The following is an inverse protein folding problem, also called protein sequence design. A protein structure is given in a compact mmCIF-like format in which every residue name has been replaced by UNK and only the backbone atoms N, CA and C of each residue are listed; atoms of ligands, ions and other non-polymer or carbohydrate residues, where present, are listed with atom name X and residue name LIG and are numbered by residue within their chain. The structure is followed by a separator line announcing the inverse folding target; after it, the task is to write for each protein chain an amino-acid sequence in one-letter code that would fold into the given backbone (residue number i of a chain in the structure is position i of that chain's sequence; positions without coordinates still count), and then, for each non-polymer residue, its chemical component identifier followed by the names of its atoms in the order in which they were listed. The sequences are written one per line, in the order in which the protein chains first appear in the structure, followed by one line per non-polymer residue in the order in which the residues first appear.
data_IF_730462533043
#
_entry.id   IF_730462533043
#
_cell.length_a   1.000
_cell.length_b   1.000
_cell.length_c   1.000
_cell.angle_alpha   90.00
_cell.angle_beta   90.00
_cell.angle_gamma   90.00
#
_symmetry.space_group_name_H-M   'P 1'
#
loop_
_entity.id
_entity.type
_entity.pdbx_description
1 polymer ?
#
# COMPACT_ATOMS: atom_id res chain seq x y z
N UNK A 1 -55.61 1.61 -25.63
CA UNK A 1 -56.33 2.74 -24.88
C UNK A 1 -56.74 2.01 -23.63
N UNK A 2 -55.44 1.82 -22.80
CA UNK A 2 -56.36 1.52 -20.74
C UNK A 2 -54.76 1.46 -20.00
N UNK A 3 -54.10 2.67 -20.20
CA UNK A 3 -52.91 3.45 -19.61
C UNK A 3 -53.27 4.33 -19.10
N UNK A 4 -55.00 5.28 -19.33
CA UNK A 4 -55.27 6.51 -18.75
C UNK A 4 -55.63 6.24 -17.43
N UNK A 5 -56.69 5.00 -17.07
CA UNK A 5 -57.33 4.29 -15.58
C UNK A 5 -56.33 4.24 -14.44
N UNK A 6 -54.67 3.82 -14.72
CA UNK A 6 -54.36 3.60 -13.40
C UNK A 6 -53.37 4.61 -13.28
N UNK A 7 -53.48 5.69 -13.99
CA UNK A 7 -52.97 7.11 -13.33
C UNK A 7 -53.77 7.58 -12.59
N UNK A 8 -54.86 7.89 -12.94
CA UNK A 8 -55.85 8.47 -11.79
C UNK A 8 -56.00 7.77 -10.33
N UNK A 9 -55.67 6.17 -10.35
CA UNK A 9 -56.12 5.73 -9.03
C UNK A 9 -54.81 6.03 -8.19
N UNK A 10 -53.78 5.93 -9.04
CA UNK A 10 -51.97 5.96 -8.22
C UNK A 10 -52.08 7.53 -8.22
N UNK A 11 -52.66 8.46 -8.42
CA UNK A 11 -52.66 10.23 -7.83
C UNK A 11 -53.34 9.94 -6.87
N UNK A 12 -54.75 9.22 -6.49
CA UNK A 12 -55.61 9.74 -5.37
C UNK A 12 -54.96 9.00 -4.86
N UNK A 13 -54.11 7.64 -4.62
CA UNK A 13 -53.50 6.43 -3.03
C UNK A 13 -51.99 8.25 -3.12
N UNK A 14 -51.63 8.67 -4.12
CA UNK A 14 -50.65 9.80 -2.83
C UNK A 14 -51.36 10.67 -2.80
N UNK A 15 -52.58 10.98 -3.05
CA UNK A 15 -53.13 11.96 -2.18
C UNK A 15 -53.81 12.11 -0.77
N UNK A 16 -53.65 10.10 -1.09
CA UNK A 16 -54.07 10.05 0.44
C UNK A 16 -53.50 9.85 1.42
N UNK A 17 -51.43 9.75 1.26
CA UNK A 17 -50.68 9.80 2.17
C UNK A 17 -51.18 11.11 3.07
N UNK A 18 -50.63 10.74 4.58
CA UNK A 18 -50.31 11.58 5.47
C UNK A 18 -49.52 12.27 5.39
N UNK A 19 -48.77 14.30 5.48
CA UNK A 19 -47.81 14.90 5.42
C UNK A 19 -47.51 14.67 6.36
N UNK A 20 -46.34 13.50 6.17
CA UNK A 20 -44.89 13.13 7.26
C UNK A 20 -44.45 15.14 7.67
N UNK A 21 -44.63 15.21 8.44
CA UNK A 21 -43.98 16.40 9.76
C UNK A 21 -43.19 15.79 9.98
N UNK A 22 -41.66 15.77 10.00
CA UNK A 22 -41.05 15.99 10.78
C UNK A 22 -40.96 16.88 12.20
N UNK A 23 -41.74 16.30 13.20
CA UNK A 23 -41.32 16.99 14.68
C UNK A 23 -40.45 16.43 15.69
N UNK A 24 -39.16 16.45 15.03
CA UNK A 24 -38.00 16.27 15.80
C UNK A 24 -37.45 17.53 15.75
N UNK A 25 -37.21 17.69 17.62
CA UNK A 25 -36.41 19.31 17.74
C UNK A 25 -35.24 19.57 17.42
N UNK A 26 -34.89 20.20 16.37
CA UNK A 26 -33.55 20.72 15.78
C UNK A 26 -32.26 20.36 17.24
N UNK A 27 -32.33 20.86 18.22
CA UNK A 27 -31.70 20.87 19.26
C UNK A 27 -31.87 19.62 19.89
N UNK A 28 -32.80 18.85 20.14
CA UNK A 28 -32.36 17.29 20.96
C UNK A 28 -31.95 16.44 19.70
N UNK A 29 -31.79 16.93 18.45
CA UNK A 29 -31.01 15.83 17.88
C UNK A 29 -29.57 16.11 17.32
N UNK A 30 -29.44 17.67 17.53
CA UNK A 30 -28.05 18.27 17.89
C UNK A 30 -27.57 17.70 19.17
N UNK A 31 -27.98 18.10 20.26
CA UNK A 31 -27.49 17.32 21.50
C UNK A 31 -27.30 15.88 21.77
N UNK A 32 -27.95 14.66 21.07
CA UNK A 32 -28.24 13.65 20.69
C UNK A 32 -27.23 13.14 20.21
N UNK A 33 -26.61 13.82 19.19
CA UNK A 33 -25.28 13.97 17.67
C UNK A 33 -24.25 13.90 18.76
N UNK A 34 -24.32 15.21 19.53
CA UNK A 34 -23.19 15.28 20.22
C UNK A 34 -22.55 14.95 21.71
N UNK A 35 -23.48 14.00 22.30
CA UNK A 35 -23.40 13.15 23.12
C UNK A 35 -22.78 11.77 22.94
N UNK A 36 -23.56 11.48 21.73
CA UNK A 36 -23.03 9.84 20.87
C UNK A 36 -21.38 10.51 20.68
N UNK A 37 -20.88 11.13 20.32
CA UNK A 37 -19.54 11.57 19.61
C UNK A 37 -18.61 11.48 21.04
N UNK A 38 -18.83 12.04 21.95
CA UNK A 38 -18.51 12.33 23.42
C UNK A 38 -18.25 10.53 24.13
N UNK A 39 -18.98 10.18 23.75
CA UNK A 39 -18.78 8.51 24.43
C UNK A 39 -18.39 7.78 23.42
N UNK A 40 -17.63 8.07 22.09
CA UNK A 40 -17.17 7.25 21.68
C UNK A 40 -15.57 7.68 21.55
N UNK A 41 -15.07 9.13 22.14
CA UNK A 41 -14.33 9.40 22.28
C UNK A 41 -13.38 9.06 23.58
N UNK A 42 -14.33 8.93 25.10
CA UNK A 42 -13.90 8.39 26.09
C UNK A 42 -13.72 6.47 26.16
N UNK A 43 -14.61 5.97 25.51
CA UNK A 43 -14.81 4.58 25.14
C UNK A 43 -12.65 4.02 24.19
N UNK A 44 -12.22 5.16 23.96
CA UNK A 44 -11.32 4.77 22.78
C UNK A 44 -10.27 5.34 23.67
N UNK A 45 -10.05 6.03 24.49
CA UNK A 45 -9.05 6.41 25.47
C UNK A 45 -8.73 5.42 26.58
N UNK A 46 -10.09 4.76 26.85
CA UNK A 46 -9.38 3.63 27.98
C UNK A 46 -9.26 2.07 27.41
N UNK A 47 -8.94 1.66 25.96
CA UNK A 47 -8.30 0.84 25.78
C UNK A 47 -6.23 0.56 26.01
N UNK A 48 -5.80 1.57 26.27
CA UNK A 48 -4.25 1.99 25.90
C UNK A 48 -3.45 1.36 27.15
N UNK A 49 -4.01 0.41 28.09
CA UNK A 49 -2.89 -0.26 29.02
C UNK A 49 -3.33 -1.68 28.84
N UNK A 50 -2.50 -1.76 27.66
CA UNK A 50 -2.21 -3.58 27.36
C UNK A 50 -0.76 -3.18 28.11
N UNK A 51 -0.43 -4.00 29.42
CA UNK A 51 0.51 -4.91 30.05
C UNK A 51 0.77 -6.11 29.42
N UNK A 52 2.29 -6.17 29.66
CA UNK A 52 3.29 -7.14 28.53
C UNK A 52 3.62 -7.73 29.73
N UNK A 53 3.20 -8.76 30.43
CA UNK A 53 4.20 -9.23 31.59
C UNK A 53 5.27 -10.21 31.35
N UNK A 54 6.29 -9.88 31.66
CA UNK A 54 7.73 -10.94 31.80
C UNK A 54 8.40 -11.63 31.12
N UNK A 55 7.86 -11.77 29.66
CA UNK A 55 8.72 -12.62 28.81
C UNK A 55 9.98 -11.71 28.41
N UNK A 56 10.61 -10.73 28.82
CA UNK A 56 11.60 -10.11 28.05
C UNK A 56 12.42 -10.53 28.91
N UNK A 57 12.60 -10.75 30.37
CA UNK A 57 13.66 -10.39 31.33
C UNK A 57 14.34 -12.10 30.83
N UNK A 58 13.71 -13.32 30.49
CA UNK A 58 15.17 -13.99 30.25
C UNK A 58 16.13 -13.86 29.30
N UNK A 59 15.47 -13.28 28.05
CA UNK A 59 16.58 -13.39 26.80
C UNK A 59 17.73 -12.46 27.74
N UNK A 60 17.51 -11.27 28.35
CA UNK A 60 18.52 -10.96 28.91
C UNK A 60 19.42 -11.50 29.99
N UNK A 61 18.83 -12.80 30.33
CA UNK A 61 19.94 -13.28 31.11
C UNK A 61 20.65 -14.37 30.23
N UNK A 62 20.31 -14.87 29.49
CA UNK A 62 20.72 -15.94 28.36
C UNK A 62 22.17 -14.85 27.79
N UNK A 63 21.96 -13.51 27.36
CA UNK A 63 22.67 -12.88 26.79
C UNK A 63 24.01 -12.74 27.87
N UNK A 64 23.86 -12.72 28.85
CA UNK A 64 24.68 -12.25 30.15
C UNK A 64 25.46 -13.68 30.35
N UNK A 65 24.99 -14.76 30.52
CA UNK A 65 26.04 -16.30 30.52
C UNK A 65 26.86 -16.22 29.50
N UNK A 66 26.50 -15.63 28.09
CA UNK A 66 27.11 -16.30 26.94
C UNK A 66 28.39 -15.41 27.17
N UNK A 67 28.51 -14.09 27.55
CA UNK A 67 29.39 -12.94 27.62
C UNK A 67 30.73 -13.64 28.39
N UNK A 68 29.84 -13.99 29.31
CA UNK A 68 31.09 -14.43 30.42
C UNK A 68 31.90 -16.00 30.18
N UNK A 69 31.14 -16.34 29.76
CA UNK A 69 31.55 -17.84 28.94
C UNK A 69 32.78 -17.13 28.20
N UNK A 70 32.70 -16.47 27.66
CA UNK A 70 33.50 -16.10 26.18
C UNK A 70 34.75 -15.20 26.87
N UNK A 71 34.52 -15.26 28.41
CA UNK A 71 35.71 -14.33 28.36
C UNK A 71 36.73 -14.63 29.19
N UNK A 72 35.94 -15.96 30.02
CA UNK A 72 36.83 -16.68 30.92
C UNK A 72 37.94 -17.65 30.57
N UNK A 73 37.54 -18.11 28.86
CA UNK A 73 37.87 -19.50 28.07
C UNK A 73 39.36 -18.70 27.84
N UNK A 74 39.81 -17.72 28.21
CA UNK A 74 41.48 -16.95 27.88
C UNK A 74 42.31 -17.26 28.46
N UNK A 75 43.22 -18.62 28.71
CA UNK A 75 44.23 -19.33 29.39
C UNK A 75 44.21 -20.04 30.52
N UNK A 76 44.08 -21.04 30.75
CA UNK A 76 45.66 -21.16 31.96
C UNK A 76 46.63 -22.59 31.13
N UNK A 77 47.56 -21.85 30.67
CA UNK A 77 48.89 -22.56 30.75
C UNK A 77 49.64 -22.20 31.13
N UNK A 78 50.68 -22.01 31.62
CA UNK A 78 51.55 -21.41 32.27
C UNK A 78 52.65 -22.80 32.45
N UNK A 79 53.93 -22.93 31.51
CA UNK A 79 54.64 -23.58 31.48
C UNK A 79 55.48 -24.63 30.42
N UNK A 80 56.61 -24.35 29.86
CA UNK A 80 57.68 -25.06 29.54
C UNK A 80 58.04 -24.75 28.13
N UNK A 81 58.98 -23.95 27.88
CA UNK A 81 59.82 -24.23 26.61
C UNK A 81 61.31 -22.92 27.10
N UNK A 82 62.06 -23.57 27.57
CA UNK A 82 63.26 -22.48 28.15
C UNK A 82 63.94 -22.84 26.85
N UNK A 83 65.34 -21.68 26.29
CA UNK A 83 66.65 -21.50 25.41
C UNK A 83 66.40 -21.77 23.85
N UNK A 84 66.33 -20.19 23.56
CA UNK A 84 67.89 -19.98 22.76
C UNK A 84 67.93 -18.20 22.40
N UNK A 85 69.24 -18.05 23.09
CA UNK A 85 69.79 -16.63 22.98
C UNK A 85 70.25 -16.08 21.32
N UNK A 86 70.11 -15.57 20.99
CA UNK A 86 71.20 -15.02 20.16
C UNK A 86 70.86 -13.45 19.47
N UNK A 87 71.15 -12.21 20.53
CA UNK A 87 71.77 -11.31 19.84
C UNK A 87 71.04 -10.14 18.77
N UNK A 88 71.51 -9.07 19.06
CA UNK A 88 71.52 -7.55 18.59
C UNK A 88 70.78 -7.26 17.78
N UNK A 89 70.24 -5.97 17.88
CA UNK A 89 70.46 -4.90 17.37
C UNK A 89 70.47 -4.43 15.66
N UNK A 90 69.54 -3.23 15.60
CA UNK A 90 69.59 -1.82 15.44
C UNK A 90 68.53 -1.24 14.67
N UNK A 91 68.83 0.34 14.58
CA UNK A 91 68.34 1.18 14.40
C UNK A 91 67.91 1.84 13.32
N UNK A 92 66.60 2.57 12.74
CA UNK A 92 66.75 3.54 11.70
C UNK A 92 66.79 3.37 10.39
N UNK A 93 66.25 4.12 9.39
CA UNK A 93 65.57 5.59 9.06
C UNK A 93 65.58 5.94 7.71
N UNK A 94 64.59 6.08 7.00
CA UNK A 94 64.32 7.23 6.24
C UNK A 94 62.77 7.28 5.43
N UNK A 95 62.37 7.99 5.32
CA UNK A 95 62.14 9.40 4.11
C UNK A 95 62.22 9.54 2.85
N UNK A 96 61.12 10.09 2.19
CA UNK A 96 61.00 10.85 1.32
C UNK A 96 60.87 10.72 -0.07
N UNK A 97 59.71 11.12 -1.55
CA UNK A 97 59.21 12.55 -1.02
C UNK A 97 58.89 12.38 -2.70
N UNK A 98 57.44 13.35 -2.80
CA UNK A 98 57.37 13.86 -4.05
C UNK A 98 56.77 13.22 -5.77
N UNK A 99 55.60 14.10 -5.51
CA UNK A 99 54.58 14.75 -6.51
C UNK A 99 55.46 15.37 -7.65
N UNK A 100 55.02 15.70 -8.96
CA UNK A 100 53.70 16.44 -9.10
C UNK A 100 53.01 15.74 -10.18
N UNK A 101 51.49 16.27 -10.71
CA UNK A 101 51.23 17.57 -10.87
C UNK A 101 50.96 18.02 -12.82
N UNK A 102 50.24 18.05 -13.08
CA UNK A 102 49.97 18.97 -14.26
C UNK A 102 48.53 18.56 -14.95
N UNK A 103 47.61 19.17 -15.75
CA UNK A 103 47.39 20.27 -15.92
C UNK A 103 45.88 20.76 -16.35
N UNK A 104 45.05 21.41 -16.82
CA UNK A 104 44.10 21.38 -17.53
C UNK A 104 44.27 22.20 -18.58
N UNK A 105 43.05 21.75 -19.88
CA UNK A 105 43.25 22.65 -20.82
C UNK A 105 41.80 22.69 -21.35
N UNK A 106 40.89 24.04 -21.54
CA UNK A 106 39.94 24.34 -22.02
C UNK A 106 39.96 24.28 -23.64
N UNK A 107 39.22 23.33 -24.40
CA UNK A 107 38.11 24.53 -25.91
C UNK A 107 36.91 23.91 -25.85
N UNK A 108 36.18 25.43 -26.21
CA UNK A 108 34.94 25.61 -27.52
C UNK A 108 35.62 25.67 -28.90
N UNK A 109 35.23 25.38 -29.61
CA UNK A 109 33.38 26.24 -30.49
C UNK A 109 32.75 25.56 -31.34
N UNK A 110 31.81 26.46 -32.01
CA UNK A 110 30.51 25.86 -32.49
C UNK A 110 30.63 24.97 -33.90
N UNK A 111 29.43 24.13 -34.46
CA UNK A 111 28.92 24.18 -35.32
C UNK A 111 29.12 24.17 -36.81
N UNK A 112 28.91 23.24 -37.37
CA UNK A 112 27.97 23.09 -39.12
C UNK A 112 27.85 21.29 -39.29
N UNK A 113 26.45 21.79 -39.98
CA UNK A 113 25.32 21.29 -40.31
C UNK A 113 25.75 19.95 -41.43
N UNK A 114 25.11 18.92 -41.31
CA UNK A 114 25.10 17.95 -42.41
C UNK A 114 23.73 16.93 -41.78
N UNK A 115 23.30 16.64 -42.64
CA UNK A 115 21.83 15.56 -42.61
C UNK A 115 22.51 14.13 -42.74
N UNK A 116 21.71 13.11 -42.10
CA UNK A 116 21.36 11.54 -42.32
C UNK A 116 20.22 11.66 -41.83
N UNK A 117 19.32 11.35 -42.74
CA UNK A 117 18.12 10.50 -42.60
C UNK A 117 18.93 8.79 -42.28
N UNK A 118 18.74 8.48 -41.45
CA UNK A 118 18.36 7.14 -41.61
C UNK A 118 18.05 6.09 -39.83
N UNK A 119 16.72 5.86 -39.64
CA UNK A 119 16.87 4.80 -38.36
C UNK A 119 17.59 3.87 -37.45
N UNK A 120 16.94 4.42 -36.22
CA UNK A 120 16.50 3.70 -35.34
C UNK A 120 15.34 3.89 -34.69
N UNK A 121 14.19 3.62 -34.66
CA UNK A 121 13.06 3.55 -33.84
C UNK A 121 13.53 2.31 -33.00
N UNK A 122 13.95 3.25 -31.92
CA UNK A 122 14.29 2.62 -30.62
C UNK A 122 12.64 1.65 -30.17
N UNK A 123 12.65 0.51 -29.93
CA UNK A 123 11.11 -0.55 -30.32
C UNK A 123 10.49 0.55 -28.66
N UNK A 124 9.55 0.75 -28.61
CA UNK A 124 9.02 0.83 -28.09
C UNK A 124 8.74 -0.02 -26.74
N UNK A 125 9.12 -0.73 -25.70
CA UNK A 125 8.83 -1.74 -24.64
C UNK A 125 7.31 -2.10 -24.66
N UNK A 126 7.52 -3.29 -25.38
CA UNK A 126 6.19 -3.93 -25.69
C UNK A 126 5.46 -4.47 -24.56
N UNK A 127 4.72 -3.35 -23.81
CA UNK A 127 3.99 -3.53 -22.72
C UNK A 127 2.62 -4.97 -22.75
N UNK A 128 2.90 -5.47 -23.56
CA UNK A 128 2.77 -7.50 -24.00
C UNK A 128 3.29 -8.10 -22.90
N UNK A 129 4.34 -7.54 -22.76
CA UNK A 129 5.07 -8.81 -21.17
C UNK A 129 4.97 -8.35 -19.79
N UNK A 130 4.35 -7.53 -19.73
CA UNK A 130 3.65 -6.94 -18.46
C UNK A 130 2.62 -7.28 -17.83
N UNK A 131 1.50 -8.18 -18.48
CA UNK A 131 -0.07 -8.89 -18.13
C UNK A 131 0.10 -10.31 -18.41
N UNK A 132 0.05 -10.83 -17.89
CA UNK A 132 -0.80 -10.84 -16.27
C UNK A 132 0.41 -12.29 -15.46
N UNK A 133 1.20 -12.22 -15.54
CA UNK A 133 1.06 -13.79 -14.70
C UNK A 133 1.87 -13.46 -13.42
N UNK A 134 1.78 -12.02 -12.89
CA UNK A 134 2.31 -11.70 -11.29
C UNK A 134 1.67 -11.37 -10.93
N UNK A 135 0.12 -10.48 -11.18
CA UNK A 135 -0.94 -9.95 -10.32
C UNK A 135 -0.95 -11.67 -9.52
N UNK A 136 -1.01 -10.91 -8.13
CA UNK A 136 -1.83 -12.45 -7.23
C UNK A 136 -3.09 -12.64 -8.02
N UNK A 137 -3.10 -14.27 -7.62
CA UNK A 137 -4.22 -14.96 -7.86
C UNK A 137 -5.46 -14.20 -7.85
N UNK A 138 -5.93 -13.03 -8.13
CA UNK A 138 -6.58 -12.44 -7.60
C UNK A 138 -7.85 -11.97 -9.04
N UNK A 139 -8.73 -12.35 -9.27
CA UNK A 139 -9.68 -12.71 -10.55
C UNK A 139 -11.26 -12.48 -10.63
N UNK A 140 -11.33 -11.18 -11.23
CA UNK A 140 -12.83 -10.34 -11.08
C UNK A 140 -14.02 -11.46 -11.66
N UNK A 141 -14.80 -11.90 -10.59
CA UNK A 141 -15.57 -13.80 -10.62
C UNK A 141 -15.35 -14.67 -9.44
N UNK A 142 -14.14 -14.47 -8.68
CA UNK A 142 -14.12 -15.31 -7.36
C UNK A 142 -15.43 -15.32 -6.47
N UNK A 143 -15.03 -16.55 -5.74
CA UNK A 143 -15.99 -16.40 -4.18
C UNK A 143 -15.09 -15.55 -3.54
N UNK A 144 -15.36 -15.19 -2.21
CA UNK A 144 -15.36 -14.96 -0.96
C UNK A 144 -13.69 -15.72 -0.36
N UNK A 145 -14.29 -17.00 -0.53
CA UNK A 145 -13.59 -18.42 0.12
C UNK A 145 -12.31 -18.63 -0.91
N UNK A 146 -12.14 -18.15 -2.08
CA UNK A 146 -10.82 -18.47 -3.73
C UNK A 146 -10.54 -16.95 -2.94
N UNK A 147 -10.96 -16.04 -2.37
CA UNK A 147 -10.14 -14.76 -2.39
C UNK A 147 -9.69 -14.97 -0.90
N UNK A 148 -10.08 -15.64 -0.06
CA UNK A 148 -9.54 -16.03 0.91
C UNK A 148 -8.32 -16.55 0.71
N UNK A 149 -8.51 -17.47 0.32
CA UNK A 149 -7.09 -18.66 -0.47
C UNK A 149 -6.13 -18.01 -0.87
N UNK A 150 -6.27 -16.75 -1.91
CA UNK A 150 -5.29 -16.32 -2.92
C UNK A 150 -4.71 -15.21 -1.69
N UNK A 151 -5.07 -14.77 -0.88
CA UNK A 151 -4.90 -13.27 -0.07
C UNK A 151 -4.18 -13.27 1.23
N UNK A 152 -5.18 -14.70 1.67
CA UNK A 152 -4.94 -14.65 3.16
C UNK A 152 -5.91 -14.46 3.96
N UNK A 153 -6.24 -14.87 5.36
CA UNK A 153 -6.99 -14.33 6.29
C UNK A 153 -7.13 -13.15 6.70
N UNK A 154 -8.65 -12.25 7.02
CA UNK A 154 -8.49 -10.99 7.54
C UNK A 154 -8.70 -11.35 8.92
N UNK A 155 -7.79 -10.09 9.67
CA UNK A 155 -8.68 -10.30 11.18
C UNK A 155 -9.86 -10.01 11.67
N UNK A 156 -10.63 -9.31 10.83
CA UNK A 156 -11.64 -9.41 11.02
C UNK A 156 -12.62 -8.49 9.78
N UNK A 157 -13.97 -8.77 9.39
CA UNK A 157 -14.67 -8.37 8.08
C UNK A 157 -16.12 -7.86 8.53
N UNK A 158 -16.07 -6.88 7.86
CA UNK A 158 -17.56 -6.21 7.92
C UNK A 158 -18.34 -6.38 6.82
N UNK A 159 -19.72 -6.69 6.79
CA UNK A 159 -20.52 -6.96 5.33
C UNK A 159 -21.45 -5.91 5.53
N UNK A 160 -21.80 -5.11 4.42
CA UNK A 160 -22.59 -3.89 4.00
C UNK A 160 -23.15 -4.06 2.69
N UNK A 161 -24.96 -4.54 2.56
CA UNK A 161 -25.27 -5.14 1.24
C UNK A 161 -24.72 -6.32 0.40
N UNK A 162 -23.93 -5.65 -0.65
CA UNK A 162 -22.94 -6.41 -1.52
C UNK A 162 -22.14 -5.94 -1.46
N UNK A 163 -21.53 -5.69 -0.41
CA UNK A 163 -19.89 -5.21 -0.30
C UNK A 163 -19.46 -5.93 1.01
N UNK A 164 -18.14 -6.62 1.47
CA UNK A 164 -17.37 -7.08 2.22
C UNK A 164 -16.12 -6.22 2.64
N UNK A 165 -16.05 -5.68 3.94
CA UNK A 165 -14.83 -4.91 3.79
C UNK A 165 -13.52 -5.91 5.13
N UNK A 166 -12.46 -6.35 4.58
CA UNK A 166 -11.50 -6.66 5.17
C UNK A 166 -10.41 -6.18 5.74
N UNK A 167 -10.25 -6.40 6.87
CA UNK A 167 -9.37 -6.08 8.29
C UNK A 167 -7.57 -6.71 8.01
N UNK A 168 -6.73 -6.01 7.47
CA UNK A 168 -5.47 -6.67 7.40
C UNK A 168 -4.73 -6.06 8.80
N UNK A 169 -4.74 -4.87 8.85
CA UNK A 169 -3.89 -4.41 10.55
C UNK A 169 -4.69 -3.49 10.99
N UNK A 170 -4.49 -3.07 12.41
CA UNK A 170 -5.12 -2.53 13.37
C UNK A 170 -5.89 -1.05 12.93
N UNK A 171 -5.29 -0.50 12.00
CA UNK A 171 -5.61 0.76 11.37
C UNK A 171 -6.70 0.80 10.43
N UNK A 172 -7.11 -0.34 9.94
CA UNK A 172 -8.58 -0.16 9.25
C UNK A 172 -8.43 -1.24 8.19
N UNK A 173 -9.86 -1.06 7.35
CA UNK A 173 -10.20 -1.92 6.53
C UNK A 173 -9.14 -1.59 5.14
N UNK A 174 -8.33 -3.01 4.93
CA UNK A 174 -7.46 -2.39 3.45
C UNK A 174 -7.79 -2.97 2.41
N UNK A 175 -9.09 -3.65 2.53
CA UNK A 175 -9.34 -4.37 0.83
C UNK A 175 -11.18 -4.62 1.26
N UNK A 176 -11.62 -3.87 0.27
CA UNK A 176 -12.82 -4.24 -0.18
C UNK A 176 -13.08 -5.04 -1.52
N UNK A 177 -14.07 -6.07 -1.43
CA UNK A 177 -14.71 -6.82 -1.84
C UNK A 177 -16.25 -6.11 -2.30
N UNK A 178 -16.10 -5.63 -3.29
CA UNK A 178 -17.92 -5.63 -4.18
C UNK A 178 -18.41 -7.01 -4.86
N UNK A 179 -19.66 -7.18 -4.55
CA UNK A 179 -20.42 -8.66 -5.15
C UNK A 179 -21.46 -8.14 -5.98
N UNK A 180 -21.84 -9.37 -6.87
CA UNK A 180 -22.20 -8.78 -7.68
C UNK A 180 -23.72 -9.86 -7.01
N UNK A 181 -24.76 -9.02 -7.18
CA UNK A 181 -25.79 -9.61 -5.85
C UNK A 181 -26.85 -10.90 -6.47
N UNK A 182 -26.35 -11.51 -7.58
CA UNK A 182 -27.14 -12.85 -7.69
C UNK A 182 -25.87 -13.98 -7.70
N UNK A 183 -24.93 -13.42 -7.98
CA UNK A 183 -23.84 -14.90 -8.22
C UNK A 183 -23.26 -14.83 -6.59
N UNK A 184 -22.95 -14.11 -5.88
CA UNK A 184 -22.18 -13.90 -4.61
C UNK A 184 -20.67 -13.52 -5.31
N UNK A 185 -20.49 -13.45 -6.38
CA UNK A 185 -18.80 -13.81 -7.06
C UNK A 185 -19.06 -11.94 -6.60
N UNK A 186 -17.31 -11.89 -6.29
CA UNK A 186 -16.67 -10.45 -6.62
C UNK A 186 -16.24 -9.88 -8.12
N UNK A 187 -17.06 -8.81 -8.13
CA UNK A 187 -17.03 -7.84 -9.28
C UNK A 187 -16.10 -6.59 -9.35
N UNK A 188 -15.68 -6.64 -8.28
CA UNK A 188 -15.02 -5.36 -8.07
C UNK A 188 -13.66 -5.76 -6.69
N UNK A 189 -12.18 -5.36 -6.81
CA UNK A 189 -11.54 -5.37 -5.94
C UNK A 189 -11.02 -3.91 -5.47
N UNK A 190 -11.23 -3.94 -4.21
CA UNK A 190 -10.81 -1.99 -3.71
C UNK A 190 -9.37 -2.38 -2.88
N UNK A 191 -8.30 -1.91 -3.05
CA UNK A 191 -7.43 -1.85 -2.24
C UNK A 191 -7.30 -0.55 -1.44
N UNK A 192 -7.04 -0.17 -0.22
CA UNK A 192 -6.28 0.57 0.66
C UNK A 192 -5.12 0.82 1.21
N UNK A 193 -4.42 0.96 0.04
CA UNK A 193 -2.79 1.09 0.73
C UNK A 193 -2.36 1.65 2.12
N UNK A 194 -2.84 2.65 2.65
CA UNK A 194 -2.10 2.91 3.97
C UNK A 194 -3.07 1.93 4.96
N UNK A 195 -4.03 1.22 5.09
CA UNK A 195 -4.19 0.45 5.84
C UNK A 195 -3.73 -1.44 5.90
N UNK A 196 -2.63 -1.41 4.42
CA UNK A 196 -2.01 -2.23 4.27
C UNK A 196 -0.55 -2.59 4.90
N UNK A 197 0.25 -1.21 5.34
CA UNK A 197 1.05 -1.14 5.80
C UNK A 197 1.45 -2.07 6.94
N UNK A 198 2.66 -2.93 6.84
CA UNK A 198 3.08 -3.97 7.89
C UNK A 198 2.78 -5.65 7.73
N UNK A 199 2.02 -5.74 6.78
CA UNK A 199 0.93 -6.75 6.71
C UNK A 199 1.78 -7.79 5.34
N UNK A 200 2.72 -7.34 5.09
CA UNK A 200 2.96 -7.94 3.57
C UNK A 200 3.85 -9.22 4.11
N UNK A 201 3.72 -9.51 5.17
CA UNK A 201 4.41 -11.08 5.74
C UNK A 201 3.21 -11.92 6.04
N UNK A 202 1.98 -11.28 5.80
CA UNK A 202 0.74 -12.06 6.33
C UNK A 202 0.02 -12.35 4.67
N UNK A 203 -0.22 -10.99 3.73
CA UNK A 203 -1.17 -10.80 2.57
C UNK A 203 0.07 -11.98 1.45
N UNK A 204 -0.44 -12.44 0.76
CA UNK A 204 -0.15 -12.90 -0.51
C UNK A 204 -0.60 -12.22 -1.84
N UNK A 205 -0.20 -10.77 -1.34
CA UNK A 205 -0.44 -10.04 -2.86
C UNK A 205 0.63 -9.28 -3.42
N UNK A 206 0.27 -8.87 -4.84
CA UNK A 206 1.10 -8.55 -5.38
C UNK A 206 1.60 -7.02 -4.87
N UNK A 207 2.67 -6.23 -4.54
CA UNK A 207 3.68 -5.19 -4.57
C UNK A 207 2.79 -4.01 -4.67
N UNK A 208 2.63 -4.04 -6.14
CA UNK A 208 1.43 -2.98 -6.63
C UNK A 208 0.47 -2.63 -5.50
N UNK A 209 -0.16 -3.56 -5.03
CA UNK A 209 -1.45 -3.31 -4.33
C UNK A 209 -1.10 -2.39 -2.69
N UNK A 210 0.71 -2.41 -2.22
CA UNK A 210 1.14 -2.22 -1.11
C UNK A 210 1.98 -0.48 -1.89
N UNK A 211 1.78 -0.29 -2.95
CA UNK A 211 2.37 1.25 -3.38
C UNK A 211 1.42 2.29 -2.87
N UNK A 212 2.20 3.35 -2.33
CA UNK A 212 1.41 4.50 -1.67
C UNK A 212 1.20 5.59 -2.35
N UNK A 213 2.52 5.86 -2.98
CA UNK A 213 2.90 7.18 -4.55
C UNK A 213 2.94 6.42 -5.23
N UNK A 214 1.89 7.59 -6.46
CA UNK A 214 2.04 7.18 -7.85
C UNK A 214 3.16 7.21 -8.27
N UNK A 215 4.00 7.41 -8.55
CA UNK A 215 5.39 7.47 -9.12
C UNK A 215 5.98 5.82 -8.62
N UNK A 216 5.55 4.94 -7.88
CA UNK A 216 5.59 3.62 -7.62
C UNK A 216 4.71 2.55 -8.57
N UNK A 217 3.44 3.18 -8.95
CA UNK A 217 2.39 2.82 -9.54
C UNK A 217 3.13 3.22 -11.40
N UNK A 218 3.90 4.15 -11.61
CA UNK A 218 4.09 4.58 -13.02
C UNK A 218 5.39 3.63 -13.13
N UNK A 219 6.29 3.54 -12.42
CA UNK A 219 7.20 2.61 -12.79
C UNK A 219 6.89 1.54 -12.75
N UNK A 220 5.41 0.66 -11.72
CA UNK A 220 5.42 -0.86 -12.16
C UNK A 220 4.56 -1.05 -13.43
N UNK A 221 3.33 -0.38 -13.86
CA UNK A 221 2.37 -0.51 -14.70
C UNK A 221 3.16 -0.13 -15.77
N UNK A 222 4.30 1.55 -16.17
CA UNK A 222 4.27 2.34 -17.33
C UNK A 222 3.12 3.53 -16.99
N UNK A 223 3.06 3.92 -18.13
CA UNK A 223 1.98 5.40 -18.60
C UNK A 223 0.65 4.59 -18.26
N UNK A 224 -0.61 5.63 -18.05
CA UNK A 224 -2.25 5.35 -17.86
C UNK A 224 -2.60 5.52 -19.20
N UNK A 225 -3.72 4.42 -19.54
CA UNK A 225 -4.39 4.68 -20.64
C UNK A 225 -5.50 5.88 -20.84
N UNK A 226 -5.65 6.18 -19.57
CA UNK A 226 -6.86 7.44 -19.57
C UNK A 226 -6.34 8.48 -17.79
N UNK A 227 -6.23 9.41 -17.90
CA UNK A 227 -5.97 10.31 -16.94
C UNK A 227 -7.01 11.22 -16.83
N UNK A 228 -8.28 11.35 -15.61
CA UNK A 228 -8.83 11.89 -15.54
C UNK A 228 -9.11 13.11 -14.01
N UNK A 229 -8.89 14.25 -13.58
CA UNK A 229 -9.40 14.72 -12.69
C UNK A 229 -10.91 14.68 -12.06
N UNK A 230 -11.11 14.12 -10.65
CA UNK A 230 -12.18 13.73 -10.44
C UNK A 230 -12.48 14.49 -9.35
N UNK A 231 -13.92 14.98 -9.12
CA UNK A 231 -14.10 15.69 -7.42
C UNK A 231 -14.17 14.83 -6.33
N UNK A 232 -13.39 14.74 -5.21
CA UNK A 232 -12.94 14.28 -3.90
C UNK A 232 -13.71 14.99 -2.37
N UNK A 233 -13.46 14.75 -1.13
CA UNK A 233 -14.15 15.27 -0.20
C UNK A 233 -13.72 16.53 -0.37
N UNK A 234 -15.12 17.62 0.31
CA UNK A 234 -15.15 18.76 -0.04
C UNK A 234 -14.36 19.61 -1.02
N UNK A 235 -15.04 19.56 -2.60
CA UNK A 235 -14.33 20.20 -3.50
C UNK A 235 -13.18 20.14 -3.75
N UNK A 236 -12.20 19.53 -3.11
CA UNK A 236 -10.97 19.34 -3.55
C UNK A 236 -10.91 17.99 -4.98
N UNK A 237 -9.98 18.34 -5.91
CA UNK A 237 -10.41 17.75 -7.16
C UNK A 237 -8.66 16.58 -6.47
N UNK A 238 -9.09 14.91 -7.18
CA UNK A 238 -7.88 14.35 -7.44
C UNK A 238 -7.95 13.67 -8.72
N UNK A 239 -7.12 12.78 -9.57
CA UNK A 239 -6.59 12.30 -10.21
C UNK A 239 -6.85 10.59 -10.59
N UNK A 240 -7.65 9.97 -11.45
CA UNK A 240 -7.97 8.48 -11.63
C UNK A 240 -6.86 8.62 -12.65
N UNK A 241 -6.56 7.55 -12.59
CA UNK A 241 -5.54 6.43 -13.43
C UNK A 241 -6.00 5.68 -13.84
N UNK A 242 -6.44 5.09 -15.23
CA UNK A 242 -7.00 4.17 -15.63
C UNK A 242 -5.46 3.68 -16.35
N UNK A 243 -5.54 2.11 -16.04
CA UNK A 243 -4.10 1.36 -16.81
C UNK A 243 -4.95 -0.28 -17.36
N UNK A 244 -4.76 -0.94 -18.55
CA UNK A 244 -4.90 -2.00 -18.83
C UNK A 244 -4.64 -2.97 -18.33
N UNK A 245 -5.61 -3.95 -17.67
CA UNK A 245 -4.74 -5.17 -17.37
C UNK A 245 -4.77 -6.02 -18.05
N UNK A 246 -6.25 -6.67 -18.70
CA UNK A 246 -6.31 -7.32 -19.83
C UNK A 246 -7.20 -6.88 -20.71
N UNK A 247 -8.08 -8.04 -21.99
CA UNK A 247 -9.00 -7.72 -22.45
C UNK A 247 -10.23 -6.79 -21.87
N UNK A 248 -10.74 -7.67 -20.49
CA UNK A 248 -11.93 -7.70 -19.98
C UNK A 248 -11.65 -6.78 -18.68
N UNK A 249 -10.43 -6.48 -18.38
CA UNK A 249 -10.38 -6.32 -16.64
C UNK A 249 -9.29 -5.01 -16.51
N UNK A 250 -9.48 -3.72 -16.12
CA UNK A 250 -8.84 -2.86 -16.08
C UNK A 250 -8.45 -2.47 -14.18
N UNK A 251 -7.42 -1.70 -14.03
CA UNK A 251 -6.84 -1.05 -12.96
C UNK A 251 -7.50 0.47 -12.91
N UNK A 252 -7.84 0.68 -11.77
CA UNK A 252 -8.00 2.10 -11.55
C UNK A 252 -7.35 2.79 -10.22
N UNK A 253 -6.11 3.67 -10.60
CA UNK A 253 -5.38 4.42 -9.09
C UNK A 253 -6.32 5.58 -9.03
N UNK A 254 -6.69 6.34 -7.88
CA UNK A 254 -7.68 6.96 -7.56
C UNK A 254 -6.21 7.82 -6.47
N UNK A 255 -5.36 8.69 -6.67
CA UNK A 255 -4.90 9.23 -5.79
C UNK A 255 -5.51 10.19 -4.72
N UNK A 256 -5.24 10.86 -3.48
CA UNK A 256 -5.73 11.78 -2.67
C UNK A 256 -5.48 13.23 -3.36
N UNK A 257 -5.88 14.34 -2.50
CA UNK A 257 -5.82 15.52 -2.44
C UNK A 257 -4.72 16.10 -2.99
N UNK A 258 -3.51 15.81 -2.40
CA UNK A 258 -1.95 16.07 -2.84
C UNK A 258 -1.50 15.54 -4.47
N UNK A 259 -2.43 14.56 -4.88
CA UNK A 259 -1.93 13.88 -6.21
C UNK A 259 -1.03 13.31 -6.37
N UNK A 260 -0.31 13.39 -5.23
CA UNK A 260 0.86 12.44 -5.07
C UNK A 260 0.65 10.48 -4.32
N UNK A 261 -0.01 10.65 -3.11
CA UNK A 261 -0.44 9.65 -2.35
C UNK A 261 -1.64 8.94 -3.17
N UNK A 262 -1.62 7.34 -2.81
CA UNK A 262 -2.47 6.79 -3.59
C UNK A 262 -3.54 6.45 -1.90
N UNK A 263 -5.32 7.15 -3.02
CA UNK A 263 -6.32 7.05 -1.69
C UNK A 263 -6.57 5.45 -1.48
N UNK A 264 -6.84 4.73 -3.06
CA UNK A 264 -7.14 3.75 -3.14
C UNK A 264 -6.53 2.90 -4.99
N UNK A 265 -6.60 1.55 -4.76
CA UNK A 265 -6.57 0.92 -5.91
C UNK A 265 -7.62 -0.25 -6.23
N UNK A 266 -7.83 -0.30 -7.29
CA UNK A 266 -9.28 -1.32 -7.98
C UNK A 266 -9.08 -1.77 -8.86
N UNK A 267 -9.66 -3.15 -8.91
CA UNK A 267 -9.38 -3.98 -10.41
C UNK A 267 -11.30 -4.35 -10.52
N UNK A 268 -11.69 -4.50 -11.77
CA UNK A 268 -12.56 -3.71 -12.19
C UNK A 268 -12.96 -4.52 -13.72
N UNK A 269 -14.39 -5.35 -14.04
CA UNK A 269 -14.58 -5.81 -14.71
C UNK A 269 -15.29 -4.50 -15.95
N UNK A 270 -14.62 -4.07 -17.08
CA UNK A 270 -15.31 -3.46 -18.25
C UNK A 270 -16.59 -3.91 -18.42
N UNK A 271 -18.00 -3.11 -18.17
CA UNK A 271 -19.03 -3.21 -18.54
C UNK A 271 -18.59 -3.57 -20.55
N UNK A 272 -19.41 -4.22 -20.72
CA UNK A 272 -19.81 -4.28 -21.85
C UNK A 272 -20.93 -3.78 -22.39
#
# INVERSE_FOLDING_TARGET
MKNNENNYEIEKMLNQMPKIQDHQDEEELFKKVKQEFQRREIKQRNRRVWTIPAMTAAAVMLFAVILISVITNQNPTADMAKDIENSSEESASSEGTGTPSHELKMMRPEENDTNRDDAESSPLPEMDKLAPRSMSDLRIGMTYDEVIEAIGSPLEYEDNENQRSLKYSTEGYGVKLQFKKNSQTVNQFTFIPRYLQGTQQKLTIHPLFLRQKLEGIRTMLGEPMKEESVSCFENTTCEEYTYKLNSEDRIVVRTSWNKEDIEFIKILRQSK
#
